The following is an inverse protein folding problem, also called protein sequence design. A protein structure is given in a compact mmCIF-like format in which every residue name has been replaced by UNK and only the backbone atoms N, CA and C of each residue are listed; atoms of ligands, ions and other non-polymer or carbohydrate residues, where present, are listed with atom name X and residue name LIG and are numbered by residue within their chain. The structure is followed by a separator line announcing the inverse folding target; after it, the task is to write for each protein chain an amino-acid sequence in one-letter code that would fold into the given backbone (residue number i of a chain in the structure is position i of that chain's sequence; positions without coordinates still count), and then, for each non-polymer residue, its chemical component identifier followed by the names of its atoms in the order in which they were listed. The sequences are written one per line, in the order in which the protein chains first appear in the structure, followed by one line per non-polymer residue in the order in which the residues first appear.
data_IF_273077641598
#
_entry.id   IF_273077641598
#
_cell.length_a   1.000
_cell.length_b   1.000
_cell.length_c   1.000
_cell.angle_alpha   90.00
_cell.angle_beta   90.00
_cell.angle_gamma   90.00
#
_symmetry.space_group_name_H-M   'P 1'
#
loop_
_entity.id
_entity.type
_entity.pdbx_description
1 polymer ?
#
# COMPACT_ATOMS: atom_id res chain seq x y z
N UNK A 1 6.47 -26.40 24.30
CA UNK A 1 6.13 -25.94 23.05
C UNK A 1 6.34 -24.66 23.19
N UNK A 2 7.41 -23.91 22.82
CA UNK A 2 7.80 -22.15 23.45
C UNK A 2 7.07 -21.56 22.40
N UNK A 3 6.05 -20.66 22.86
CA UNK A 3 5.64 -19.67 22.26
C UNK A 3 6.27 -18.87 21.76
N UNK A 4 7.20 -17.99 20.62
CA UNK A 4 7.97 -17.23 20.37
C UNK A 4 7.19 -15.87 20.57
N UNK A 5 7.50 -15.11 21.75
CA UNK A 5 6.85 -13.64 21.82
C UNK A 5 7.66 -12.80 21.08
N UNK A 6 7.14 -12.61 19.74
CA UNK A 6 8.06 -11.51 18.68
C UNK A 6 7.98 -10.34 19.31
N UNK A 7 8.80 -9.91 20.57
CA UNK A 7 8.81 -8.54 20.74
C UNK A 7 8.77 -7.97 19.97
N UNK A 8 7.73 -6.89 20.04
CA UNK A 8 8.02 -5.51 19.65
C UNK A 8 8.72 -4.20 19.67
N UNK A 9 9.63 -3.49 19.43
CA UNK A 9 10.01 -3.10 20.32
C UNK A 9 9.46 -1.77 20.55
N UNK A 10 9.70 -1.41 21.65
CA UNK A 10 9.28 -0.15 22.33
C UNK A 10 9.41 0.82 21.82
N UNK A 11 8.61 1.93 21.67
CA UNK A 11 8.70 3.30 20.58
C UNK A 11 9.96 3.71 20.99
N UNK A 12 10.60 3.80 22.56
CA UNK A 12 11.28 4.58 22.61
C UNK A 12 12.60 4.22 21.73
N UNK A 13 12.93 2.70 21.78
CA UNK A 13 13.98 2.39 20.77
C UNK A 13 13.61 2.99 19.60
N UNK A 14 12.91 2.95 18.75
CA UNK A 14 12.57 4.25 17.50
C UNK A 14 13.33 5.43 17.38
N UNK A 15 12.59 6.12 18.36
CA UNK A 15 12.82 7.60 18.82
C UNK A 15 14.95 7.54 18.98
N UNK A 16 15.39 6.59 19.55
CA UNK A 16 16.89 6.58 19.62
C UNK A 16 17.71 6.17 18.13
N UNK A 17 16.57 5.20 17.12
CA UNK A 17 17.65 4.73 15.58
C UNK A 17 17.36 6.35 14.53
N UNK A 18 16.02 7.00 15.14
CA UNK A 18 15.87 8.26 14.17
C UNK A 18 17.14 9.56 14.49
N UNK A 19 16.85 9.07 15.65
CA UNK A 19 18.10 10.49 16.23
C UNK A 19 19.60 10.26 16.00
N UNK A 20 19.92 8.97 15.27
CA UNK A 20 21.61 8.99 15.22
C UNK A 20 21.22 8.18 13.82
N UNK A 21 20.22 7.49 13.12
CA UNK A 21 20.27 7.86 11.81
C UNK A 21 20.56 8.98 10.89
N UNK A 22 19.89 10.46 11.73
CA UNK A 22 20.00 11.33 10.96
C UNK A 22 21.34 12.14 10.93
N UNK A 23 22.26 11.96 12.04
CA UNK A 23 23.70 12.41 12.52
C UNK A 23 24.67 11.76 11.51
N UNK A 24 24.32 10.44 11.07
CA UNK A 24 25.45 9.38 10.44
C UNK A 24 25.19 9.66 8.97
N UNK A 25 24.06 9.84 8.41
CA UNK A 25 23.51 10.34 7.15
C UNK A 25 24.42 11.67 6.71
N UNK A 26 24.62 12.43 7.33
CA UNK A 26 25.34 13.51 7.05
C UNK A 26 27.47 13.36 6.19
N UNK A 27 27.41 11.92 6.75
CA UNK A 27 29.11 11.67 6.24
C UNK A 27 28.81 10.62 5.23
N UNK A 28 27.84 10.37 4.73
CA UNK A 28 27.40 9.70 3.42
C UNK A 28 27.38 10.15 2.31
N UNK A 29 28.84 9.82 1.62
CA UNK A 29 29.05 10.43 -0.12
C UNK A 29 27.66 9.27 -0.72
N UNK A 30 27.00 10.36 -1.30
CA UNK A 30 25.92 9.98 -2.01
C UNK A 30 26.26 9.11 -3.04
N UNK A 31 25.89 7.59 -2.79
CA UNK A 31 26.18 6.28 -3.28
C UNK A 31 25.79 7.05 -4.89
N UNK A 32 26.38 6.51 -6.19
CA UNK A 32 25.85 6.63 -7.63
C UNK A 32 24.60 6.05 -7.31
N UNK A 33 23.70 7.05 -7.99
CA UNK A 33 22.20 6.33 -8.34
C UNK A 33 21.44 6.75 -6.82
N UNK A 34 21.95 6.84 -5.51
CA UNK A 34 20.86 7.28 -4.73
C UNK A 34 19.87 8.07 -5.24
N UNK A 35 19.94 9.20 -5.44
CA UNK A 35 18.79 10.00 -6.16
C UNK A 35 17.82 9.43 -6.80
N UNK A 36 18.01 8.21 -7.65
CA UNK A 36 17.08 7.33 -8.15
C UNK A 36 16.38 6.58 -6.84
N UNK A 37 16.91 5.79 -6.04
CA UNK A 37 16.43 5.16 -4.89
C UNK A 37 15.78 5.68 -3.43
N UNK A 38 16.08 6.75 -3.79
CA UNK A 38 15.66 7.17 -2.53
C UNK A 38 13.92 7.41 -2.56
N UNK A 39 13.19 7.48 -3.50
CA UNK A 39 11.50 7.40 -3.61
C UNK A 39 11.01 5.99 -3.38
N UNK A 40 12.22 4.65 -4.03
CA UNK A 40 11.87 3.60 -3.45
C UNK A 40 11.85 3.26 -1.86
N UNK A 41 12.95 3.51 -1.75
CA UNK A 41 13.30 3.34 0.10
C UNK A 41 12.55 4.17 0.86
N UNK A 42 12.41 5.10 0.57
CA UNK A 42 10.75 6.00 1.16
C UNK A 42 9.87 4.95 1.05
N UNK A 43 9.12 4.64 0.13
CA UNK A 43 7.73 3.94 -0.15
C UNK A 43 8.17 2.71 0.88
N UNK A 44 9.49 1.79 1.05
CA UNK A 44 9.01 1.23 1.66
C UNK A 44 9.42 1.42 3.19
N UNK A 45 9.81 2.10 3.71
CA UNK A 45 9.79 2.67 5.04
C UNK A 45 8.05 3.55 5.04
N UNK A 46 7.64 3.77 4.58
CA UNK A 46 6.58 4.33 4.79
C UNK A 46 5.09 3.47 5.16
N UNK A 47 5.83 1.98 3.83
CA UNK A 47 4.82 0.91 4.13
C UNK A 47 4.75 0.65 5.69
N UNK A 48 6.42 0.13 5.83
CA UNK A 48 6.40 -0.45 7.06
C UNK A 48 6.14 -0.31 8.32
N UNK A 49 5.79 1.69 8.66
CA UNK A 49 5.72 2.43 9.58
C UNK A 49 3.86 2.45 9.08
N UNK A 50 3.33 2.74 8.21
CA UNK A 50 2.02 1.92 8.02
C UNK A 50 1.71 0.96 8.47
N UNK A 51 2.42 -0.32 8.41
CA UNK A 51 1.83 -1.68 9.27
C UNK A 51 2.11 -1.38 10.50
N UNK A 52 3.29 -1.03 11.40
CA UNK A 52 3.67 -1.10 12.56
C UNK A 52 2.87 0.03 13.34
N UNK A 53 2.18 1.08 12.72
CA UNK A 53 1.40 2.31 13.64
C UNK A 53 -0.16 1.97 13.13
N UNK A 54 -0.84 1.15 13.63
CA UNK A 54 -2.33 1.16 13.53
C UNK A 54 -3.57 2.38 13.12
N UNK A 55 -2.62 3.34 13.67
CA UNK A 55 -3.74 4.30 13.50
C UNK A 55 -3.29 5.29 12.62
N UNK A 56 -2.06 4.90 11.53
CA UNK A 56 -1.59 5.67 10.42
C UNK A 56 -2.29 4.65 8.91
N UNK A 57 -2.63 3.66 9.97
CA UNK A 57 -3.28 2.38 9.15
C UNK A 57 -4.76 2.46 8.58
N UNK A 58 -5.16 2.76 9.64
CA UNK A 58 -6.88 3.26 9.73
C UNK A 58 -7.38 4.45 9.34
N UNK A 59 -6.12 5.72 9.06
CA UNK A 59 -6.65 6.57 8.36
C UNK A 59 -6.22 6.47 6.58
N UNK A 60 -5.63 5.78 6.34
CA UNK A 60 -5.16 5.09 5.22
C UNK A 60 -6.38 4.54 4.47
N UNK A 61 -6.79 3.33 5.09
CA UNK A 61 -8.00 2.59 4.97
C UNK A 61 -9.17 3.39 4.74
N UNK A 62 -9.31 3.98 5.63
CA UNK A 62 -10.64 5.15 5.85
C UNK A 62 -10.32 6.61 4.97
N UNK A 63 -9.40 6.71 4.03
CA UNK A 63 -9.04 8.00 2.95
C UNK A 63 -9.82 7.49 2.01
N UNK A 64 -10.54 8.80 0.90
CA UNK A 64 -10.51 8.86 0.07
C UNK A 64 -10.12 9.09 -1.02
N UNK A 65 -10.81 8.92 -2.35
CA UNK A 65 -9.92 9.65 -3.65
C UNK A 65 -10.10 10.84 -3.80
N UNK A 66 -10.50 11.77 -3.04
CA UNK A 66 -10.03 12.83 -3.13
C UNK A 66 -9.11 13.44 -2.16
N UNK A 67 -9.26 12.42 -0.73
CA UNK A 67 -8.08 13.13 0.28
C UNK A 67 -6.85 13.20 -0.05
N UNK A 68 -6.19 14.51 0.21
CA UNK A 68 -4.96 14.82 -0.32
C UNK A 68 -4.36 14.89 0.82
N UNK A 69 -2.59 13.85 1.01
CA UNK A 69 -1.72 14.18 1.45
C UNK A 69 -1.04 15.27 1.76
N UNK A 70 -0.37 15.84 2.53
CA UNK A 70 0.57 17.41 2.46
C UNK A 70 1.38 17.29 3.46
N UNK A 71 2.55 17.10 2.86
CA UNK A 71 3.79 17.50 4.09
C UNK A 71 3.82 18.56 4.12
N UNK A 72 3.46 19.29 5.23
CA UNK A 72 3.30 20.95 5.30
C UNK A 72 4.70 21.58 5.48
N UNK A 73 5.98 20.93 4.90
CA UNK A 73 7.42 21.49 5.64
C UNK A 73 7.93 22.46 4.30
N UNK A 74 9.03 23.49 4.93
CA UNK A 74 9.70 24.07 3.11
C UNK A 74 10.76 22.93 2.99
N UNK A 75 10.60 21.51 2.70
CA UNK A 75 11.07 20.83 1.76
C UNK A 75 10.79 20.88 0.52
N UNK A 76 11.17 21.11 -0.49
CA UNK A 76 10.30 21.33 -2.03
C UNK A 76 10.51 19.91 -2.50
N UNK A 77 11.28 18.74 -2.07
CA UNK A 77 11.10 17.44 -2.79
C UNK A 77 10.03 16.94 -2.28
N UNK A 78 10.21 16.20 -0.65
CA UNK A 78 9.73 16.01 -0.16
C UNK A 78 8.26 16.43 0.22
N UNK A 79 8.22 17.53 0.37
CA UNK A 79 7.46 18.60 1.42
C UNK A 79 6.21 19.23 0.30
N UNK A 80 5.97 20.31 0.51
CA UNK A 80 4.78 21.04 -0.08
C UNK A 80 5.75 22.25 -0.04
N UNK A 81 6.86 22.50 0.29
CA UNK A 81 7.74 23.81 0.03
C UNK A 81 7.00 25.06 1.19
N UNK A 82 5.85 24.68 2.26
CA UNK A 82 5.19 25.59 2.75
C UNK A 82 5.53 25.40 3.76
N UNK A 83 5.24 26.24 5.41
CA UNK A 83 4.28 25.49 6.46
C UNK A 83 3.27 25.08 6.29
N UNK A 84 3.13 24.39 7.21
CA UNK A 84 1.46 23.53 7.56
C UNK A 84 0.54 24.64 7.42
N UNK A 85 -0.02 25.70 8.00
CA UNK A 85 -0.65 27.11 8.01
C UNK A 85 -0.62 26.95 6.60
N UNK A 86 0.10 27.72 6.06
CA UNK A 86 0.23 28.36 4.67
C UNK A 86 -0.26 27.55 3.37
N UNK A 87 0.37 25.86 3.97
CA UNK A 87 -0.25 24.58 3.12
C UNK A 87 -1.39 24.54 2.89
N UNK A 88 -2.29 24.96 4.24
CA UNK A 88 -3.79 24.41 4.58
C UNK A 88 -4.52 25.24 3.53
N UNK A 89 -3.95 26.86 3.59
CA UNK A 89 -4.77 28.19 3.11
C UNK A 89 -3.90 27.86 0.95
N UNK A 90 -3.43 26.97 0.75
CA UNK A 90 -2.89 27.37 -0.42
C UNK A 90 -3.30 26.05 -0.80
N UNK A 91 -3.88 26.30 -2.48
CA UNK A 91 -3.65 25.66 -3.52
C UNK A 91 -3.09 24.35 -4.21
N UNK A 92 -3.01 23.54 -3.81
CA UNK A 92 -2.43 22.37 -4.35
C UNK A 92 -1.37 22.36 -5.37
N UNK A 93 -2.56 23.21 -6.34
CA UNK A 93 -1.88 23.31 -8.22
C UNK A 93 -0.33 24.04 -7.75
N UNK A 94 -0.10 25.31 -6.98
CA UNK A 94 0.26 26.66 -6.79
C UNK A 94 1.48 26.04 -5.40
N UNK A 95 1.37 24.70 -4.74
CA UNK A 95 2.58 24.39 -4.17
C UNK A 95 3.58 24.33 -4.84
N UNK A 96 4.72 25.29 -3.84
CA UNK A 96 6.03 25.38 -4.63
C UNK A 96 7.12 23.94 -4.44
N UNK A 97 6.91 23.23 -3.73
CA UNK A 97 7.39 21.62 -3.49
C UNK A 97 6.98 20.64 -3.90
N UNK A 98 7.38 19.64 -4.25
CA UNK A 98 6.96 18.54 -4.87
C UNK A 98 5.81 17.32 -4.58
N UNK A 99 5.58 17.42 -2.76
CA UNK A 99 4.96 16.58 -2.19
C UNK A 99 5.06 15.48 -2.16
N UNK A 100 6.61 14.74 -2.89
CA UNK A 100 6.55 13.63 -3.18
C UNK A 100 5.87 12.56 -1.89
N UNK A 101 6.24 13.02 -0.28
CA UNK A 101 6.10 11.68 0.57
C UNK A 101 3.87 11.53 0.81
N UNK A 102 3.84 12.56 0.38
CA UNK A 102 1.83 12.56 0.33
C UNK A 102 1.52 11.88 -0.74
N UNK A 103 2.14 11.86 -1.86
CA UNK A 103 2.07 11.20 -3.27
C UNK A 103 2.26 9.88 -2.69
N UNK A 104 3.12 9.23 -2.08
CA UNK A 104 3.55 7.30 -1.50
C UNK A 104 2.30 7.38 -0.72
N UNK A 105 1.89 8.39 0.30
CA UNK A 105 0.85 7.90 0.92
C UNK A 105 -0.65 7.94 0.35
N UNK A 106 -0.59 8.75 -0.50
CA UNK A 106 -2.32 8.70 -1.49
C UNK A 106 -1.84 6.68 -2.32
N UNK A 107 -0.71 6.70 -2.38
CA UNK A 107 -0.30 5.55 -3.27
C UNK A 107 -1.08 4.13 -2.46
N UNK A 108 0.04 4.50 -1.32
CA UNK A 108 -0.53 3.47 -0.12
C UNK A 108 -1.94 3.33 0.38
N UNK A 109 -2.62 4.01 0.11
CA UNK A 109 -4.18 4.21 0.72
C UNK A 109 -5.09 3.57 -0.41
N UNK A 110 -4.30 3.69 -1.80
CA UNK A 110 -5.24 3.36 -3.15
C UNK A 110 -5.10 1.94 -2.84
N UNK A 111 -3.88 1.22 -2.09
CA UNK A 111 -3.38 -0.13 -1.81
C UNK A 111 -4.62 -0.79 -0.79
N UNK A 112 -4.37 -0.29 0.46
CA UNK A 112 -5.38 -0.48 1.14
C UNK A 112 -7.31 -0.91 0.70
N UNK A 113 -7.20 0.41 -0.20
CA UNK A 113 -8.93 0.39 -0.68
C UNK A 113 -9.14 -0.91 -1.84
N UNK A 114 -7.83 -0.91 -2.41
CA UNK A 114 -7.72 -1.71 -2.98
C UNK A 114 -8.38 -3.48 -2.54
N UNK A 115 -7.19 -4.03 -1.70
CA UNK A 115 -7.34 -5.28 -1.41
C UNK A 115 -8.58 -5.18 -0.27
N UNK A 116 -8.99 -3.91 0.43
CA UNK A 116 -10.78 -4.51 1.28
C UNK A 116 -11.81 -4.66 -0.13
N UNK A 117 -11.36 -3.98 -1.01
CA UNK A 117 -12.94 -4.82 -2.17
C UNK A 117 -12.59 -5.63 -2.79
N UNK A 118 -11.24 -6.47 -3.16
CA UNK A 118 -11.23 -7.63 -3.37
C UNK A 118 -11.42 -8.82 -1.91
N UNK A 119 -11.57 -8.18 -0.59
CA UNK A 119 -11.73 -9.33 0.65
C UNK A 119 -13.17 -9.09 0.59
N UNK A 120 -13.56 -8.59 -0.30
CA UNK A 120 -15.30 -8.44 0.13
C UNK A 120 -16.15 -9.77 -1.11
N UNK A 121 -16.53 -10.20 -0.07
CA UNK A 121 -17.13 -11.68 -0.59
C UNK A 121 -18.54 -11.25 -1.97
N UNK A 122 -18.38 -11.92 -2.30
CA UNK A 122 -19.00 -11.93 -3.70
C UNK A 122 -20.76 -11.42 -3.54
N UNK A 123 -21.40 -10.12 -4.09
CA UNK A 123 -22.38 -9.65 -3.96
C UNK A 123 -23.37 -10.90 -4.17
N UNK A 124 -24.19 -11.21 -3.40
CA UNK A 124 -25.47 -11.80 -4.08
C UNK A 124 -26.16 -10.99 -5.15
N UNK A 125 -25.58 -11.42 -5.72
CA UNK A 125 -26.91 -10.32 -6.61
C UNK A 125 -28.45 -10.97 -6.83
N UNK A 126 -29.33 -10.06 -6.60
CA UNK A 126 -30.65 -9.95 -7.10
C UNK A 126 -30.66 -10.91 -8.41
N UNK A 127 -31.37 -12.27 -8.14
CA UNK A 127 -31.55 -13.12 -9.53
C UNK A 127 -32.43 -12.39 -10.49
N UNK A 128 -31.84 -11.99 -12.09
CA UNK A 128 -32.51 -12.14 -12.45
C UNK A 128 -32.19 -13.07 -13.98
N UNK A 129 -33.01 -12.86 -14.37
CA UNK A 129 -33.49 -14.49 -15.51
C UNK A 129 -32.47 -14.91 -16.49
N UNK A 130 -31.04 -14.20 -16.30
CA UNK A 130 -30.30 -14.88 -17.62
C UNK A 130 -29.07 -15.78 -17.13
N UNK A 131 -28.95 -16.13 -16.05
CA UNK A 131 -27.88 -16.76 -15.26
C UNK A 131 -27.97 -18.79 -15.85
N UNK A 132 -28.56 -18.71 -16.08
CA UNK A 132 -29.05 -20.30 -16.52
C UNK A 132 -27.49 -20.93 -17.19
N UNK A 133 -27.21 -20.37 -17.90
CA UNK A 133 -26.21 -20.50 -19.18
C UNK A 133 -24.82 -21.25 -18.46
N UNK A 134 -24.38 -20.50 -17.73
CA UNK A 134 -23.01 -20.64 -17.10
C UNK A 134 -22.66 -21.83 -15.99
N UNK A 135 -23.83 -22.23 -15.28
CA UNK A 135 -24.15 -23.09 -14.34
C UNK A 135 -23.77 -24.49 -14.94
N UNK A 136 -24.71 -24.42 -16.54
CA UNK A 136 -24.56 -25.53 -17.21
C UNK A 136 -23.51 -26.04 -18.50
N UNK A 137 -22.94 -24.85 -18.73
CA UNK A 137 -21.64 -25.09 -19.14
C UNK A 137 -20.58 -25.80 -18.28
N UNK A 138 -20.56 -25.09 -16.94
CA UNK A 138 -19.30 -25.75 -16.19
C UNK A 138 -19.69 -27.47 -15.17
N UNK A 139 -21.26 -27.89 -15.67
CA UNK A 139 -21.61 -29.30 -15.26
C UNK A 139 -20.90 -29.30 -16.89
N UNK A 140 -21.47 -29.57 -18.27
CA UNK A 140 -21.16 -30.11 -18.90
C UNK A 140 -19.00 -30.35 -19.02
N UNK A 141 -18.48 -29.80 -18.55
CA UNK A 141 -17.10 -29.32 -18.44
C UNK A 141 -16.79 -30.21 -17.75
N UNK A 142 -17.55 -30.79 -16.73
CA UNK A 142 -16.91 -31.99 -15.61
C UNK A 142 -17.83 -33.07 -15.82
N UNK A 143 -18.20 -33.05 -17.25
CA UNK A 143 -18.54 -34.89 -17.62
C UNK A 143 -17.83 -35.27 -18.57
N UNK A 144 -16.75 -34.53 -18.93
CA UNK A 144 -16.36 -34.93 -20.31
C UNK A 144 -14.69 -35.96 -20.09
N UNK A 145 -14.41 -35.85 -18.92
CA UNK A 145 -13.71 -36.50 -17.71
C UNK A 145 -13.65 -38.09 -17.78
N UNK A 146 -14.14 -38.82 -18.36
CA UNK A 146 -13.65 -40.75 -18.36
C UNK A 146 -13.75 -40.79 -19.48
N UNK A 147 -12.41 -40.95 -20.56
CA UNK A 147 -12.49 -42.23 -21.47
C UNK A 147 -11.10 -43.01 -21.02
N UNK A 148 -11.20 -44.30 -20.76
CA UNK A 148 -10.27 -45.56 -20.21
C UNK A 148 -9.77 -45.86 -21.44
N UNK A 149 -8.70 -45.95 -22.06
CA UNK A 149 -8.36 -46.76 -23.22
C UNK A 149 -8.07 -47.77 -22.45
N UNK A 150 -8.10 -49.37 -23.51
CA UNK A 150 -7.81 -50.56 -23.25
C UNK A 150 -8.44 -51.30 -24.51
N UNK A 151 -6.89 -51.17 -25.03
CA UNK A 151 -6.57 -51.98 -26.50
C UNK A 151 -6.85 -53.40 -26.57
N UNK A 152 -7.35 -53.87 -27.25
CA UNK A 152 -7.77 -55.30 -27.52
C UNK A 152 -6.42 -56.28 -27.41
N UNK A 153 -6.66 -57.75 -26.86
CA UNK A 153 -5.80 -58.89 -27.96
C UNK A 153 -6.43 -59.68 -28.32
N UNK A 154 -5.88 -59.60 -29.70
CA UNK A 154 -6.44 -61.12 -30.20
C UNK A 154 -4.98 -61.55 -31.11
#
# INVERSE_FOLDING_TARGET
MLRKRRLVPSASKWLCLEHNLFLVGHKITDPQDWSKEKEIVMEEIVSAKAEQIPEVKIKLENSNNRTIFAEGTYDMFWGTGLDIEATLHTDRRIWPGENRLGKIYKKLSSKYARKLRNSSAPRKGTTSEKQSNIDVFLKDLKKGGKKNGKSDSG
#
